data_IF_545553135254
#
_entry.id   IF_545553135254
#
_cell.length_a   1.000
_cell.length_b   1.000
_cell.length_c   1.000
_cell.angle_alpha   90.00
_cell.angle_beta   90.00
_cell.angle_gamma   90.00
#
_symmetry.space_group_name_H-M   'P 1'
#
loop_
_entity.id
_entity.type
_entity.pdbx_description
1 polymer ?
#
# COMPACT_ATOMS: atom_id res chain seq x y z
N UNK A 1 9.68 -14.40 12.26
CA UNK A 1 10.02 -13.50 11.68
C UNK A 1 9.18 -12.61 10.94
N UNK A 2 9.59 -11.69 11.02
CA UNK A 2 8.95 -10.35 10.44
C UNK A 2 8.99 -10.17 8.95
N UNK A 3 7.74 -9.71 8.45
CA UNK A 3 7.60 -9.53 6.83
C UNK A 3 7.55 -8.23 6.96
N UNK A 4 8.20 -8.21 5.48
CA UNK A 4 8.23 -6.20 5.14
C UNK A 4 7.04 -6.21 4.30
N UNK A 5 5.74 -4.81 4.54
CA UNK A 5 4.73 -4.24 4.08
C UNK A 5 5.25 -4.05 1.98
N UNK A 6 4.50 -4.11 1.49
CA UNK A 6 5.28 -2.76 0.47
C UNK A 6 4.64 -1.62 0.55
N UNK A 7 5.86 -1.09 0.25
CA UNK A 7 5.74 0.20 0.44
C UNK A 7 6.25 1.58 -0.54
N UNK A 8 5.34 2.34 -0.89
CA UNK A 8 5.75 3.32 -1.51
C UNK A 8 6.21 4.46 -1.43
N UNK A 9 7.14 5.38 -2.21
CA UNK A 9 7.72 6.70 -1.56
C UNK A 9 7.27 7.69 -2.91
N UNK A 10 7.38 8.54 -2.62
CA UNK A 10 7.53 10.17 -3.42
C UNK A 10 8.28 10.99 -2.62
N UNK A 11 8.52 12.03 -3.29
CA UNK A 11 9.13 13.15 -2.97
C UNK A 11 8.76 14.54 -3.46
N UNK A 12 8.71 15.57 -2.90
CA UNK A 12 8.73 16.88 -2.98
C UNK A 12 9.93 17.92 -2.71
N UNK A 13 10.22 19.06 -2.57
CA UNK A 13 11.95 19.46 -2.55
C UNK A 13 11.80 19.51 -1.20
N UNK A 14 10.89 19.97 -0.32
CA UNK A 14 11.12 19.66 1.34
C UNK A 14 10.26 18.52 2.29
N UNK A 15 9.79 17.86 1.46
CA UNK A 15 9.14 16.83 2.39
C UNK A 15 9.01 15.02 0.95
N UNK A 16 9.32 14.14 1.78
CA UNK A 16 8.89 12.56 1.76
C UNK A 16 7.74 12.08 1.80
N UNK A 17 6.62 11.40 1.11
CA UNK A 17 5.97 10.62 1.25
C UNK A 17 6.38 9.23 1.47
N UNK A 18 6.07 8.51 2.50
CA UNK A 18 6.10 7.20 2.76
C UNK A 18 4.83 6.59 2.69
N UNK A 19 4.24 5.56 1.61
CA UNK A 19 3.18 4.97 1.93
C UNK A 19 3.38 3.32 1.85
N UNK A 20 2.69 3.02 3.41
CA UNK A 20 2.97 1.49 3.95
C UNK A 20 1.77 0.52 3.36
N UNK A 21 1.27 -0.18 2.54
CA UNK A 21 0.44 -0.74 1.77
C UNK A 21 0.16 -2.12 3.12
N UNK A 22 -0.69 -1.70 4.33
CA UNK A 22 -0.72 -2.68 5.25
C UNK A 22 -2.43 -3.02 5.51
N UNK A 23 -2.30 -3.57 5.17
CA UNK A 23 -4.47 -3.23 5.89
C UNK A 23 -4.41 -4.36 7.31
N UNK A 24 -5.35 -3.44 7.58
CA UNK A 24 -6.32 -4.05 8.85
C UNK A 24 -4.75 -3.58 9.97
N UNK A 25 -4.02 -2.95 9.71
CA UNK A 25 -2.70 -2.79 10.70
C UNK A 25 -3.21 -2.12 12.42
N UNK A 26 -2.22 -3.08 13.10
CA UNK A 26 -2.93 -2.99 14.71
C UNK A 26 -1.31 -2.94 15.41
N UNK A 27 -1.36 -2.21 16.78
CA UNK A 27 -0.07 -1.95 17.33
C UNK A 27 0.97 -1.18 16.60
N UNK A 28 0.81 -0.48 15.99
CA UNK A 28 1.52 0.46 14.84
C UNK A 28 2.40 1.42 15.38
N UNK A 29 3.74 1.48 15.58
CA UNK A 29 4.75 2.05 16.25
C UNK A 29 5.47 2.21 15.14
N UNK A 30 6.42 3.78 15.27
CA UNK A 30 6.98 4.75 14.71
C UNK A 30 7.80 5.16 15.18
N UNK A 31 9.19 4.90 14.75
CA UNK A 31 10.51 5.71 15.25
C UNK A 31 11.28 6.37 14.20
N UNK A 32 10.79 8.01 14.18
CA UNK A 32 11.75 9.06 13.09
C UNK A 32 13.04 9.63 13.74
N UNK A 33 14.14 9.26 13.10
CA UNK A 33 15.29 9.75 14.22
C UNK A 33 15.59 11.00 13.39
N UNK A 34 16.29 12.39 13.35
CA UNK A 34 16.86 13.47 13.18
C UNK A 34 18.18 13.27 12.08
N UNK A 35 18.66 11.83 12.31
CA UNK A 35 19.41 11.77 11.11
C UNK A 35 19.27 10.98 9.82
N UNK A 36 17.76 10.25 9.74
CA UNK A 36 17.41 9.81 8.76
C UNK A 36 16.53 8.32 9.39
N UNK A 37 17.10 7.47 10.46
CA UNK A 37 16.97 6.30 10.58
C UNK A 37 15.08 6.81 10.82
N UNK A 38 14.83 5.55 10.04
CA UNK A 38 12.85 5.28 9.84
C UNK A 38 13.16 3.45 10.84
N UNK A 39 12.25 3.78 11.75
CA UNK A 39 11.50 2.45 11.92
C UNK A 39 10.14 2.67 12.04
N UNK A 40 9.49 1.37 11.56
CA UNK A 40 8.14 0.93 11.36
C UNK A 40 7.80 -0.41 12.24
N UNK A 41 7.17 -0.54 12.52
CA UNK A 41 6.38 -1.31 13.06
C UNK A 41 4.90 -1.94 13.59
N UNK A 42 4.28 -2.86 12.65
CA UNK A 42 2.32 -3.24 13.39
C UNK A 42 2.45 -4.87 12.80
N UNK A 43 1.16 -5.24 13.69
CA UNK A 43 1.17 -6.50 13.16
C UNK A 43 -0.91 -5.89 12.64
N UNK A 44 -0.90 -7.10 11.46
CA UNK A 44 -1.71 -6.95 10.67
C UNK A 44 -2.59 -8.55 10.28
N UNK A 45 -3.63 -8.67 10.29
CA UNK A 45 -4.91 -9.63 9.39
C UNK A 45 -5.60 -10.09 10.86
N UNK A 46 -6.10 -11.44 10.92
CA UNK A 46 -6.80 -12.17 12.09
C UNK A 46 -5.49 -12.97 12.84
N UNK A 47 -4.48 -13.40 12.27
CA UNK A 47 -3.24 -13.90 12.57
C UNK A 47 -2.54 -13.09 13.55
N UNK A 48 -2.43 -11.65 13.49
CA UNK A 48 -1.93 -10.78 14.17
C UNK A 48 0.14 -10.94 13.82
N UNK A 49 0.19 -11.23 12.26
CA UNK A 49 1.22 -11.18 11.10
C UNK A 49 2.43 -10.31 11.47
N UNK A 50 3.47 -10.44 12.24
CA UNK A 50 4.39 -8.86 12.60
C UNK A 50 4.89 -8.56 11.39
N UNK A 51 5.34 -7.37 10.91
CA UNK A 51 5.51 -6.44 9.85
C UNK A 51 6.22 -5.69 10.23
N UNK A 52 7.46 -5.43 9.56
CA UNK A 52 8.82 -4.32 10.11
C UNK A 52 9.04 -3.69 9.18
N UNK A 53 9.83 -2.41 9.20
CA UNK A 53 10.70 -1.61 8.27
C UNK A 53 11.64 -1.11 9.06
N UNK A 54 13.38 -1.11 8.69
CA UNK A 54 14.50 -0.57 8.96
C UNK A 54 14.95 -0.32 8.36
N UNK A 55 15.06 1.12 7.91
CA UNK A 55 16.12 1.65 6.69
C UNK A 55 16.54 2.85 7.25
N UNK A 56 17.71 3.52 6.58
CA UNK A 56 17.88 5.29 6.55
C UNK A 56 18.06 5.98 5.72
N UNK A 57 17.05 7.01 5.88
CA UNK A 57 16.63 8.05 4.66
C UNK A 57 18.11 8.26 4.33
N UNK A 58 17.97 8.74 2.90
CA UNK A 58 18.71 9.50 2.09
C UNK A 58 19.76 10.91 2.91
N UNK A 59 18.82 11.52 3.69
CA UNK A 59 19.96 12.65 4.29
C UNK A 59 19.05 12.69 5.97
N UNK A 60 19.45 14.29 6.55
CA UNK A 60 19.27 14.34 7.66
C UNK A 60 17.09 14.99 7.53
N UNK A 61 16.11 14.98 8.41
CA UNK A 61 15.02 15.06 8.43
C UNK A 61 14.68 15.90 9.54
N UNK A 62 13.47 16.37 9.94
CA UNK A 62 12.66 17.34 11.14
C UNK A 62 12.11 16.45 11.14
N UNK A 63 11.96 15.91 12.27
CA UNK A 63 10.67 15.07 12.69
C UNK A 63 9.50 15.62 14.10
N UNK A 64 9.86 16.86 14.29
CA UNK A 64 8.91 17.47 14.71
C UNK A 64 8.12 17.85 13.74
N UNK A 65 8.22 18.68 12.60
CA UNK A 65 7.56 18.55 11.24
C UNK A 65 6.89 17.35 10.54
N UNK A 66 7.60 16.17 11.26
CA UNK A 66 6.52 15.03 10.07
C UNK A 66 5.71 14.60 10.60
N UNK A 67 5.02 14.03 10.00
CA UNK A 67 3.23 13.04 10.48
C UNK A 67 3.58 12.26 10.25
N UNK A 68 2.13 11.36 10.93
CA UNK A 68 2.31 9.94 10.71
C UNK A 68 0.14 9.75 10.44
N UNK A 69 -0.67 9.41 9.39
CA UNK A 69 -1.87 8.85 9.48
C UNK A 69 -1.95 7.84 8.95
N UNK A 70 -2.79 7.32 10.12
CA UNK A 70 -2.82 5.54 10.26
C UNK A 70 -4.14 5.48 9.60
N UNK A 71 -4.45 4.80 8.06
CA UNK A 71 -5.83 4.59 7.47
C UNK A 71 -6.44 3.16 8.02
N UNK A 72 -7.06 2.78 7.25
CA UNK A 72 -7.95 0.96 7.08
C UNK A 72 -7.16 0.05 6.54
N UNK A 73 -6.27 0.41 5.30
CA UNK A 73 -5.41 -0.12 4.28
C UNK A 73 -4.07 0.30 4.05
N UNK A 74 -4.08 1.58 4.56
CA UNK A 74 -2.49 2.05 3.98
C UNK A 74 -2.51 3.14 5.59
N UNK A 75 -1.06 3.47 5.41
CA UNK A 75 -0.36 4.15 6.51
C UNK A 75 0.65 4.92 5.52
N UNK A 76 0.70 6.33 5.38
CA UNK A 76 1.14 7.25 5.00
C UNK A 76 2.13 8.35 6.17
N UNK A 77 3.10 8.03 5.74
CA UNK A 77 3.79 9.25 6.89
C UNK A 77 4.51 10.09 5.57
N UNK A 78 4.56 11.21 6.61
CA UNK A 78 4.78 12.38 5.64
C UNK A 78 6.41 13.00 6.86
N UNK A 79 7.51 13.10 5.99
CA UNK A 79 8.85 13.11 6.34
C UNK A 79 8.89 14.72 5.92
N UNK A 80 9.22 15.23 6.52
CA UNK A 80 9.58 16.89 6.50
C UNK A 80 11.44 16.59 6.43
N UNK A 81 12.36 16.90 5.12
CA UNK A 81 13.21 16.87 5.36
C UNK A 81 13.97 18.10 6.27
N UNK A 82 15.32 17.75 6.81
CA UNK A 82 15.77 19.23 7.45
C UNK A 82 16.38 20.30 6.19
N UNK A 83 16.81 20.35 5.36
CA UNK A 83 16.80 20.75 4.09
C UNK A 83 16.39 21.05 2.80
N UNK A 84 15.72 22.23 2.27
CA UNK A 84 14.89 21.91 1.21
C UNK A 84 15.80 21.57 -0.21
N UNK A 85 15.94 20.34 -0.62
CA UNK A 85 16.71 19.62 -1.23
C UNK A 85 16.11 18.36 -2.04
N UNK A 86 16.26 18.20 -3.59
CA UNK A 86 15.64 16.64 -4.18
C UNK A 86 17.22 16.01 -3.54
N UNK A 87 16.22 14.52 -3.84
CA UNK A 87 17.07 13.47 -3.21
C UNK A 87 17.01 12.73 -4.25
N UNK A 88 18.50 12.08 -4.77
CA UNK A 88 18.38 11.01 -6.04
C UNK A 88 17.82 9.96 -5.72
N UNK A 89 17.70 9.58 -4.43
CA UNK A 89 17.17 8.00 -3.88
C UNK A 89 16.73 8.26 -2.64
N UNK A 90 15.87 7.12 -1.97
CA UNK A 90 15.13 7.24 -1.09
C UNK A 90 16.08 6.92 0.25
N UNK A 91 16.90 5.86 0.09
CA UNK A 91 17.88 5.29 1.45
C UNK A 91 19.53 5.80 1.42
N UNK A 92 19.74 5.65 2.17
CA UNK A 92 21.82 6.57 2.30
C UNK A 92 22.13 5.32 1.83
N UNK A 93 21.90 4.49 1.65
CA UNK A 93 22.86 3.14 0.79
C UNK A 93 22.40 3.21 -0.63
N UNK A 94 23.49 3.42 -1.04
CA UNK A 94 23.53 3.23 -2.59
C UNK A 94 23.23 1.70 -2.79
N UNK A 95 22.60 1.28 -4.35
CA UNK A 95 22.59 0.23 -4.57
C UNK A 95 21.07 0.11 -5.30
N UNK A 96 20.72 -1.26 -5.39
CA UNK A 96 19.05 -1.51 -5.66
C UNK A 96 18.49 -1.46 -4.33
N UNK A 97 17.39 -0.98 -4.32
CA UNK A 97 16.65 -1.22 -3.17
C UNK A 97 15.42 -2.23 -2.89
N UNK A 98 15.47 -2.63 -1.52
CA UNK A 98 14.67 -3.76 -1.34
C UNK A 98 13.40 -3.73 -2.02
N UNK A 99 13.36 -5.23 -2.52
CA UNK A 99 11.72 -5.49 -3.67
C UNK A 99 10.91 -5.30 -2.74
N UNK A 100 10.38 -4.89 -1.17
CA UNK A 100 9.18 -4.47 -1.00
C UNK A 100 9.08 -2.36 -1.05
N UNK A 101 10.23 -2.23 -1.14
CA UNK A 101 10.11 -0.25 -1.88
C UNK A 101 10.23 0.36 -2.96
N UNK A 102 8.82 0.60 -3.69
CA UNK A 102 8.47 1.24 -4.77
C UNK A 102 8.27 2.70 -4.73
N UNK A 103 8.63 3.09 -6.33
CA UNK A 103 8.32 4.48 -6.49
C UNK A 103 6.68 4.49 -6.45
N UNK A 104 5.61 5.49 -5.89
CA UNK A 104 4.89 5.86 -6.16
C UNK A 104 4.74 7.13 -7.33
N UNK A 105 4.46 6.63 -8.50
CA UNK A 105 4.12 7.11 -9.61
C UNK A 105 2.61 8.34 -9.97
N UNK A 106 2.05 7.89 -9.11
CA UNK A 106 0.81 8.19 -8.89
C UNK A 106 1.13 10.09 -8.19
N UNK A 107 2.18 10.12 -7.37
CA UNK A 107 2.31 10.95 -6.60
C UNK A 107 3.83 11.82 -6.83
N UNK A 108 4.64 10.71 -7.64
CA UNK A 108 5.38 11.17 -8.30
C UNK A 108 5.97 12.78 -8.87
N UNK A 109 6.48 13.74 -8.59
CA UNK A 109 6.55 15.09 -9.43
C UNK A 109 8.14 15.25 -9.59
N UNK A 110 8.46 15.82 -10.87
CA UNK A 110 9.50 15.63 -11.52
C UNK A 110 10.33 17.32 -10.36
N UNK A 111 11.72 17.73 -10.23
CA UNK A 111 11.89 18.91 -9.38
C UNK A 111 11.66 19.87 -10.58
N UNK A 112 11.57 19.91 -11.38
CA UNK A 112 11.52 21.32 -12.13
C UNK A 112 10.19 21.25 -12.42
N UNK A 113 8.93 20.39 -11.84
CA UNK A 113 7.29 20.60 -12.00
C UNK A 113 7.06 21.25 -10.65
N UNK A 114 7.98 20.42 -9.53
CA UNK A 114 7.42 21.17 -7.84
C UNK A 114 7.76 22.56 -7.92
N UNK A 115 8.81 22.93 -8.35
CA UNK A 115 8.97 24.52 -8.41
C UNK A 115 7.59 25.47 -8.44
N UNK A 116 6.76 24.75 -9.75
CA UNK A 116 5.75 25.37 -10.54
C UNK A 116 4.71 25.02 -10.07
N UNK A 117 4.29 24.36 -9.30
CA UNK A 117 3.66 23.80 -8.39
C UNK A 117 3.09 24.35 -7.41
N UNK A 118 4.31 24.76 -6.27
CA UNK A 118 4.69 25.38 -5.36
C UNK A 118 3.75 27.19 -5.25
N UNK A 119 4.29 27.17 -6.70
CA UNK A 119 4.26 28.73 -7.28
C UNK A 119 2.77 29.11 -7.47
N UNK A 120 1.86 27.57 -8.06
CA UNK A 120 0.34 27.88 -8.35
C UNK A 120 -0.56 27.45 -7.60
N UNK A 121 -0.10 26.46 -6.52
CA UNK A 121 -0.92 26.27 -5.11
C UNK A 121 -0.38 27.05 -4.16
N UNK A 122 -0.38 27.99 -3.96
CA UNK A 122 1.03 28.85 -2.97
C UNK A 122 -0.02 28.31 -1.52
N UNK A 123 0.77 27.40 -0.58
CA UNK A 123 0.11 27.08 0.29
C UNK A 123 -0.83 25.98 0.94
N UNK A 124 -1.12 24.95 -0.13
CA UNK A 124 -2.28 23.72 0.39
C UNK A 124 -1.16 22.78 1.03
N UNK A 125 -1.09 23.25 2.30
CA UNK A 125 -0.78 22.16 3.49
C UNK A 125 -1.34 21.24 3.67
N UNK A 126 -0.41 20.12 3.50
CA UNK A 126 -0.99 18.91 4.06
C UNK A 126 -1.85 18.79 5.32
N UNK A 127 -1.98 19.50 5.66
CA UNK A 127 -2.67 19.91 7.42
C UNK A 127 -4.81 19.66 6.94
N UNK A 128 -4.50 20.26 5.64
CA UNK A 128 -5.89 20.72 4.75
C UNK A 128 -6.20 19.24 4.18
N UNK A 129 -5.19 18.00 3.62
CA UNK A 129 -5.54 16.86 2.98
C UNK A 129 -6.16 16.04 4.26
N UNK A 130 -7.88 15.94 4.64
CA UNK A 130 -8.11 14.81 5.28
C UNK A 130 -7.92 13.20 4.91
N UNK A 131 -6.96 12.98 5.51
CA UNK A 131 -6.53 11.33 4.88
C UNK A 131 -7.82 10.93 5.15
N UNK A 132 -9.13 10.58 6.10
CA UNK A 132 -10.01 9.74 5.78
C UNK A 132 -10.73 9.54 4.66
N UNK A 133 -10.77 11.06 3.84
CA UNK A 133 -11.29 10.64 2.15
C UNK A 133 -10.39 9.68 1.19
N UNK A 134 -8.75 10.23 1.62
CA UNK A 134 -8.10 8.88 1.05
C UNK A 134 -8.13 7.28 0.79
N UNK A 135 -8.79 6.89 2.14
CA UNK A 135 -9.45 5.25 1.77
C UNK A 135 -10.69 5.38 1.75
N UNK A 136 -11.19 6.25 1.20
CA UNK A 136 -12.57 6.41 0.75
C UNK A 136 -13.15 6.01 -1.11
N UNK A 137 -11.86 6.79 -1.80
CA UNK A 137 -11.55 6.83 -3.19
C UNK A 137 -11.73 5.19 -3.46
N UNK A 138 -11.86 4.34 -3.30
CA UNK A 138 -11.26 2.79 -3.68
C UNK A 138 -12.70 2.35 -4.21
N UNK A 139 -13.90 2.32 -3.77
CA UNK A 139 -15.14 1.78 -4.19
C UNK A 139 -16.05 2.67 -4.32
N UNK A 140 -16.40 3.08 -5.40
CA UNK A 140 -17.67 3.09 -5.93
C UNK A 140 -17.23 3.77 -7.22
N UNK A 141 -16.98 3.19 -8.18
CA UNK A 141 -17.33 3.36 -9.60
C UNK A 141 -17.83 2.25 -9.72
N UNK A 142 -18.67 2.32 -9.63
CA UNK A 142 -20.36 1.17 -10.64
C UNK A 142 -20.81 2.25 -11.20
N UNK A 143 -20.50 1.94 -12.15
CA UNK A 143 -21.20 3.00 -13.57
C UNK A 143 -23.00 2.66 -13.50
N UNK A 144 -23.63 3.24 -13.16
CA UNK A 144 -24.90 3.10 -13.29
C UNK A 144 -25.21 3.59 -14.98
N UNK A 145 -25.17 2.49 -15.01
CA UNK A 145 -25.56 2.17 -16.93
C UNK A 145 -27.19 1.27 -16.61
N UNK A 146 -27.65 2.41 -16.19
CA UNK A 146 -29.61 2.44 -16.22
C UNK A 146 -30.24 2.79 -18.02
N UNK A 147 -29.79 1.74 -18.93
CA UNK A 147 -30.20 1.81 -20.38
C UNK A 147 -31.80 0.83 -20.09
N UNK A 148 -32.56 1.63 -19.79
CA UNK A 148 -33.68 0.73 -19.75
C UNK A 148 -34.17 0.46 -21.05
N UNK A 149 -34.01 -0.54 -21.81
CA UNK A 149 -34.08 -0.84 -22.95
C UNK A 149 -35.29 -1.95 -23.45
N UNK A 150 -36.33 -1.84 -23.26
CA UNK A 150 -37.53 -2.86 -22.94
C UNK A 150 -37.58 -3.25 -24.69
N UNK A 151 -37.14 -5.20 -24.41
CA UNK A 151 -37.65 -5.94 -25.94
C UNK A 151 -37.96 -7.01 -25.70
N UNK A 152 -39.05 -6.56 -25.33
CA UNK A 152 -39.95 -7.98 -25.42
C UNK A 152 -39.41 -9.62 -26.17
N UNK A 153 -39.49 -10.20 -26.00
CA UNK A 153 -38.94 -11.73 -26.65
C UNK A 153 -39.86 -12.71 -25.92
N UNK A 154 -41.09 -13.12 -26.39
CA UNK A 154 -41.67 -14.50 -25.93
C UNK A 154 -40.54 -15.68 -26.81
N UNK A 155 -40.30 -16.70 -25.21
CA UNK A 155 -40.40 -17.83 -25.96
C UNK A 155 -39.50 -18.46 -26.82
N UNK A 156 -38.95 -19.70 -25.71
CA UNK A 156 -38.47 -20.73 -26.14
C UNK A 156 -38.01 -21.78 -24.86
N UNK A 157 -39.09 -22.23 -25.29
CA UNK A 157 -38.62 -24.07 -24.25
C UNK A 157 -37.64 -24.39 -24.33
N UNK A 158 -36.46 -24.46 -24.08
CA UNK A 158 -35.90 -25.96 -23.82
C UNK A 158 -35.73 -26.16 -22.27
N UNK A 159 -36.22 -27.77 -22.77
CA UNK A 159 -36.28 -28.94 -22.30
C UNK A 159 -34.83 -28.89 -21.96
N UNK A 160 -34.44 -29.32 -20.97
CA UNK A 160 -33.18 -29.89 -20.46
C UNK A 160 -33.16 -31.31 -19.32
N UNK A 161 -33.19 -31.85 -20.12
CA UNK A 161 -33.03 -33.59 -19.75
C UNK A 161 -31.56 -33.92 -19.28
N UNK A 162 -31.56 -34.10 -17.51
CA UNK A 162 -31.25 -34.87 -16.84
C UNK A 162 -29.37 -35.54 -17.59
N UNK A 163 -28.85 -34.97 -17.18
CA UNK A 163 -27.92 -35.91 -17.14
C UNK A 163 -26.98 -36.20 -15.74
N UNK A 164 -27.18 -37.00 -15.35
CA UNK A 164 -26.07 -37.72 -13.69
C UNK A 164 -24.77 -37.55 -13.71
N UNK A 165 -24.28 -36.73 -13.37
CA UNK A 165 -22.33 -37.14 -13.93
C UNK A 165 -22.60 -37.74 -12.35
N UNK A 166 -22.70 -38.78 -11.81
CA UNK A 166 -21.87 -39.55 -10.29
C UNK A 166 -20.33 -39.02 -10.70
N UNK A 167 -19.84 -37.94 -9.83
CA UNK A 167 -18.65 -37.81 -9.70
C UNK A 167 -17.96 -38.72 -8.48
N UNK A 168 -17.48 -39.73 -8.82
CA UNK A 168 -16.67 -40.57 -7.97
C UNK A 168 -15.41 -39.71 -7.40
N UNK A 169 -15.43 -39.24 -5.93
CA UNK A 169 -14.70 -39.02 -5.42
C UNK A 169 -13.52 -40.41 -5.18
N UNK A 170 -12.32 -40.42 -5.85
CA UNK A 170 -11.14 -41.28 -5.72
C UNK A 170 -10.20 -40.75 -4.47
N UNK A 171 -11.41 -41.20 -3.60
CA UNK A 171 -9.82 -41.17 -2.26
C UNK A 171 -8.55 -41.85 -2.56
N UNK A 172 -7.73 -40.66 -1.99
CA UNK A 172 -6.26 -41.49 -2.23
C UNK A 172 -5.74 -41.17 -1.27
N UNK A 173 -5.60 -42.33 -0.62
CA UNK A 173 -5.22 -42.81 0.83
C UNK A 173 -3.62 -42.95 0.74
N UNK A 174 -3.06 -41.52 0.64
CA UNK A 174 -1.42 -41.52 1.04
C UNK A 174 -0.89 -42.37 2.57
N UNK A 175 -0.72 -43.45 2.40
CA UNK A 175 -0.01 -44.56 3.30
C UNK A 175 1.60 -43.83 3.32
N UNK A 176 1.94 -43.46 3.72
CA UNK A 176 3.19 -42.78 4.31
C UNK A 176 4.03 -43.87 5.10
N UNK A 177 4.30 -44.80 5.25
CA UNK A 177 5.15 -45.47 5.87
C UNK A 177 6.37 -44.46 6.68
N UNK A 178 6.60 -44.49 7.83
CA UNK A 178 8.25 -44.40 8.36
C UNK A 178 9.11 -45.44 8.58
N UNK A 179 9.85 -45.45 7.90
CA UNK A 179 11.29 -46.76 7.95
C UNK A 179 11.96 -45.98 8.78
N UNK A 180 11.93 -46.89 9.98
CA UNK A 180 12.36 -46.71 11.09
C UNK A 180 13.60 -47.64 10.88
N UNK A 181 15.37 -47.46 11.50
CA UNK A 181 16.18 -48.21 11.90
C UNK A 181 17.01 -48.15 10.76
N UNK A 182 18.46 -48.10 11.48
CA UNK A 182 18.73 -48.68 13.14
C UNK A 182 20.13 -47.65 12.91
#
# INVERSE_FOLDING_TARGET
MSRHPTTKWAQRSDKVYIIIELPDAKDVKFTLQPDGRFYFSATSGAENIPYELDFELFDKVNVDESKAAVGLRTICYLVKKAEKKWWSRLLKTAGKPPVYLKVDWDKWIDEDEDDEKEKKFGGMDFDDMDFSKLDMNGADDEPDDADEDDADMEGAEAKAEDGGGKVENAHVASTSEPLAKA
#
